data_IF_398722520336
#
_entry.id   IF_398722520336
#
_cell.length_a   1.000
_cell.length_b   1.000
_cell.length_c   1.000
_cell.angle_alpha   90.00
_cell.angle_beta   90.00
_cell.angle_gamma   90.00
#
_symmetry.space_group_name_H-M   'P 1'
#
loop_
_entity.id
_entity.type
_entity.pdbx_description
1 polymer ?
#
# COMPACT_ATOMS: atom_id res chain seq x y z
N UNK A 1 8.79 14.56 -27.28
CA UNK A 1 7.68 14.84 -26.64
C UNK A 1 6.28 14.79 -28.00
N UNK A 2 5.21 14.03 -27.29
CA UNK A 2 4.02 13.84 -28.39
C UNK A 2 3.31 14.87 -27.26
N UNK A 3 2.63 15.50 -28.08
CA UNK A 3 1.64 16.54 -27.78
C UNK A 3 0.57 16.02 -26.79
N UNK A 4 -0.34 14.63 -27.44
CA UNK A 4 -1.00 13.64 -26.24
C UNK A 4 -0.79 13.09 -25.21
N UNK A 5 0.71 12.18 -24.78
CA UNK A 5 1.10 12.45 -23.63
C UNK A 5 0.95 13.59 -22.65
N UNK A 6 1.69 14.78 -22.94
CA UNK A 6 1.29 15.85 -22.19
C UNK A 6 -0.11 16.24 -21.97
N UNK A 7 -1.06 16.63 -22.53
CA UNK A 7 -2.74 16.60 -22.41
C UNK A 7 -3.34 15.31 -21.85
N UNK A 8 -3.07 13.82 -22.19
CA UNK A 8 -3.29 13.59 -20.73
C UNK A 8 -2.74 13.52 -19.79
N UNK A 9 -1.19 13.55 -19.54
CA UNK A 9 -0.69 14.26 -18.14
C UNK A 9 -1.10 15.16 -17.75
N UNK A 10 -1.73 16.16 -17.98
CA UNK A 10 -2.13 17.51 -17.49
C UNK A 10 -4.03 17.29 -16.76
N UNK A 11 -4.47 16.32 -17.95
CA UNK A 11 -5.89 15.87 -17.94
C UNK A 11 -6.14 14.78 -16.27
N UNK A 12 -4.76 14.43 -16.18
CA UNK A 12 -5.36 13.08 -14.64
C UNK A 12 -4.70 14.34 -13.98
N UNK A 13 -3.31 14.98 -13.52
CA UNK A 13 -3.00 16.11 -12.80
C UNK A 13 -4.04 17.29 -12.08
N UNK A 14 -4.95 17.44 -13.43
CA UNK A 14 -5.89 18.30 -12.61
C UNK A 14 -6.95 17.00 -11.86
N UNK A 15 -7.27 16.36 -13.12
CA UNK A 15 -8.46 15.32 -12.42
C UNK A 15 -7.93 14.76 -10.46
N UNK A 16 -6.96 14.29 -10.37
CA UNK A 16 -6.21 13.66 -8.60
C UNK A 16 -5.47 15.02 -7.91
N UNK A 17 -5.25 16.40 -8.59
CA UNK A 17 -5.01 17.31 -8.25
C UNK A 17 -5.84 17.84 -6.71
N UNK A 18 -5.75 18.98 -6.53
CA UNK A 18 -6.71 19.65 -5.06
C UNK A 18 -7.47 20.38 -6.04
N UNK A 19 -7.61 21.11 -6.91
CA UNK A 19 -8.77 21.43 -7.61
C UNK A 19 -9.86 20.12 -7.98
N UNK A 20 -9.35 18.78 -8.33
CA UNK A 20 -10.04 17.92 -8.94
C UNK A 20 -10.94 17.11 -7.59
N UNK A 21 -9.73 17.28 -6.35
CA UNK A 21 -10.52 16.48 -5.07
C UNK A 21 -11.53 17.60 -4.66
N UNK A 22 -11.11 19.26 -4.39
CA UNK A 22 -11.98 20.01 -4.04
C UNK A 22 -13.50 19.35 -4.42
N UNK A 23 -13.36 19.40 -5.83
CA UNK A 23 -14.54 19.39 -6.57
C UNK A 23 -15.26 17.56 -6.01
N UNK A 24 -14.80 16.80 -6.00
CA UNK A 24 -15.61 15.80 -5.90
C UNK A 24 -15.76 15.73 -4.01
N UNK A 25 -15.22 16.09 -2.99
CA UNK A 25 -15.78 16.54 -1.95
C UNK A 25 -16.42 17.42 -1.62
N UNK A 26 -16.59 18.36 -2.74
CA UNK A 26 -18.47 19.09 -2.88
C UNK A 26 -19.46 18.43 -3.52
N UNK A 27 -19.34 18.09 -4.38
CA UNK A 27 -20.20 16.94 -4.82
C UNK A 27 -20.47 15.99 -3.74
N UNK A 28 -19.85 15.14 -2.90
CA UNK A 28 -20.26 14.22 -1.97
C UNK A 28 -20.83 15.27 -0.84
N UNK A 29 -20.65 16.12 -0.31
CA UNK A 29 -20.96 16.74 0.49
C UNK A 29 -22.28 17.28 0.29
N UNK A 30 -22.61 17.66 -0.92
CA UNK A 30 -23.95 18.35 -1.55
C UNK A 30 -24.93 16.98 -1.86
N UNK A 31 -24.46 16.25 -1.91
CA UNK A 31 -25.43 15.01 -2.61
C UNK A 31 -25.86 14.52 -0.85
N UNK A 32 -24.31 14.04 0.53
CA UNK A 32 -24.91 14.30 1.29
C UNK A 32 -26.21 14.97 2.26
N UNK A 33 -25.63 16.04 2.11
CA UNK A 33 -27.18 17.18 2.59
C UNK A 33 -28.42 17.29 1.77
N UNK A 34 -28.75 16.90 0.39
CA UNK A 34 -29.71 16.98 -0.16
C UNK A 34 -30.37 15.62 0.07
N UNK A 35 -29.73 14.39 0.47
CA UNK A 35 -29.83 13.20 1.35
C UNK A 35 -30.06 13.38 2.43
N UNK A 36 -30.28 13.70 3.22
CA UNK A 36 -30.31 14.28 4.61
C UNK A 36 -29.31 12.98 5.31
N UNK A 37 -28.46 12.78 4.40
CA UNK A 37 -27.64 11.53 5.29
C UNK A 37 -26.97 11.85 6.30
N UNK A 38 -25.97 11.47 7.31
CA UNK A 38 -25.25 11.18 8.32
C UNK A 38 -23.65 11.51 7.86
N UNK A 39 -23.14 11.73 8.50
CA UNK A 39 -21.56 11.83 8.06
C UNK A 39 -21.21 10.35 8.60
N UNK A 40 -21.10 9.83 7.65
CA UNK A 40 -21.34 8.06 7.43
C UNK A 40 -19.40 7.41 7.38
N UNK A 41 -19.08 6.81 7.91
CA UNK A 41 -17.35 6.19 7.73
C UNK A 41 -17.75 4.69 7.54
N UNK A 42 -17.94 4.19 6.44
CA UNK A 42 -18.17 2.85 6.06
C UNK A 42 -16.52 2.19 6.49
N UNK A 43 -16.56 0.93 6.85
CA UNK A 43 -15.74 0.06 7.18
C UNK A 43 -15.89 -1.09 6.64
N UNK A 44 -14.76 -1.59 5.63
CA UNK A 44 -15.35 -2.95 5.12
C UNK A 44 -13.88 -3.74 5.05
N UNK A 45 -14.50 -4.68 6.11
CA UNK A 45 -13.89 -5.67 7.24
C UNK A 45 -13.42 -7.22 6.71
N UNK A 46 -12.46 -7.48 6.01
CA UNK A 46 -12.19 -8.50 6.15
C UNK A 46 -11.68 -9.78 7.02
N UNK A 47 -12.33 -10.58 7.57
CA UNK A 47 -11.78 -11.18 8.73
C UNK A 47 -10.80 -12.30 8.73
N UNK A 48 -10.39 -12.85 7.12
CA UNK A 48 -8.87 -13.14 6.95
C UNK A 48 -7.88 -12.22 6.66
N UNK A 49 -7.86 -10.60 6.81
CA UNK A 49 -6.63 -9.62 6.46
C UNK A 49 -6.14 -9.04 8.06
N UNK A 50 -5.41 -9.88 8.27
CA UNK A 50 -4.69 -9.31 9.53
C UNK A 50 -4.88 -7.57 9.35
N UNK A 51 -3.96 -6.84 8.73
CA UNK A 51 -4.54 -5.43 8.38
C UNK A 51 -5.70 -4.63 8.62
N UNK A 52 -6.69 -5.99 8.32
CA UNK A 52 -8.35 -5.19 8.34
C UNK A 52 -8.23 -5.71 10.11
N UNK A 53 -7.96 -6.27 10.89
CA UNK A 53 -7.91 -6.76 12.13
C UNK A 53 -7.29 -5.32 12.90
N UNK A 54 -5.93 -5.23 12.44
CA UNK A 54 -5.48 -4.25 13.01
C UNK A 54 -6.40 -2.28 12.96
N UNK A 55 -6.86 -2.45 11.49
CA UNK A 55 -7.68 -1.65 11.36
C UNK A 55 -9.12 -1.42 12.05
N UNK A 56 -9.76 -2.80 12.48
CA UNK A 56 -10.89 -2.79 13.53
C UNK A 56 -10.56 -1.98 14.96
N UNK A 57 -9.70 -1.89 15.24
CA UNK A 57 -9.14 -1.59 16.91
C UNK A 57 -8.97 -0.31 16.58
N UNK A 58 -8.10 0.63 15.63
CA UNK A 58 -7.87 1.90 15.33
C UNK A 58 -9.47 2.38 15.24
N UNK A 59 -10.46 2.33 14.65
CA UNK A 59 -11.83 2.33 13.86
C UNK A 59 -12.89 2.28 15.44
N UNK A 60 -12.60 1.70 16.00
CA UNK A 60 -13.06 1.16 17.38
C UNK A 60 -12.70 2.95 18.32
N UNK A 61 -11.63 3.24 18.27
CA UNK A 61 -10.72 4.22 18.68
C UNK A 61 -11.55 5.73 18.05
N UNK A 62 -11.70 5.63 16.38
CA UNK A 62 -12.08 6.68 15.88
C UNK A 62 -13.69 7.30 16.17
N UNK A 63 -14.33 6.30 16.42
CA UNK A 63 -16.18 6.56 16.68
C UNK A 63 -16.10 6.86 17.94
N UNK A 64 -15.30 6.60 18.90
CA UNK A 64 -15.23 7.22 20.06
C UNK A 64 -15.21 8.26 19.86
N UNK A 65 -13.97 8.93 19.55
CA UNK A 65 -13.81 10.80 19.63
C UNK A 65 -14.14 11.56 18.23
N UNK A 66 -15.12 10.95 17.07
CA UNK A 66 -15.30 11.65 16.24
C UNK A 66 -16.89 11.22 16.08
N UNK A 67 -17.70 12.10 16.03
CA UNK A 67 -19.09 12.22 16.08
C UNK A 67 -19.53 11.57 14.08
N UNK A 68 -18.85 10.52 13.99
CA UNK A 68 -19.45 9.98 12.82
C UNK A 68 -20.13 8.54 13.02
N UNK A 69 -21.47 8.45 11.68
CA UNK A 69 -21.93 6.82 12.63
C UNK A 69 -21.05 6.35 11.69
N UNK A 70 -20.91 5.04 12.16
CA UNK A 70 -20.35 3.73 11.70
C UNK A 70 -21.51 2.71 10.87
N UNK A 71 -20.79 2.34 9.61
CA UNK A 71 -21.25 0.99 8.82
C UNK A 71 -20.31 0.24 8.70
N UNK A 72 -20.77 -1.27 9.04
CA UNK A 72 -19.24 -2.03 9.05
C UNK A 72 -19.60 -2.94 8.18
N UNK A 73 -19.30 -3.38 6.87
CA UNK A 73 -19.32 -4.27 6.29
C UNK A 73 -18.16 -5.12 6.05
N UNK A 74 -18.86 -6.80 6.66
CA UNK A 74 -18.30 -7.49 6.83
C UNK A 74 -17.72 -8.12 5.04
N UNK A 75 -16.85 -8.50 4.42
CA UNK A 75 -16.81 -8.70 3.17
C UNK A 75 -15.68 -10.15 3.07
N UNK A 76 -15.73 -10.45 2.02
CA UNK A 76 -14.76 -12.16 1.66
C UNK A 76 -13.19 -11.91 1.35
N UNK A 77 -12.40 -12.47 1.57
CA UNK A 77 -11.04 -12.68 0.73
C UNK A 77 -11.43 -11.51 -0.53
N UNK A 78 -10.41 -11.19 -1.23
CA UNK A 78 -10.44 -10.84 -2.81
C UNK A 78 -10.25 -11.82 -3.65
N UNK A 79 -11.02 -11.47 -4.72
CA UNK A 79 -11.16 -12.40 -5.59
C UNK A 79 -9.73 -12.58 -6.33
N UNK A 80 -9.59 -13.15 -6.67
CA UNK A 80 -8.19 -13.85 -7.99
C UNK A 80 -7.68 -12.97 -8.77
N UNK A 81 -8.95 -12.16 -9.40
CA UNK A 81 -9.04 -11.60 -10.54
C UNK A 81 -8.22 -9.94 -10.06
N UNK A 82 -8.22 -9.58 -8.77
CA UNK A 82 -7.33 -8.28 -8.13
C UNK A 82 -6.56 -8.87 -7.12
N UNK A 83 -5.78 -9.76 -6.75
CA UNK A 83 -4.76 -10.30 -5.95
C UNK A 83 -4.29 -11.03 -6.37
N UNK A 84 -2.95 -10.57 -7.30
CA UNK A 84 -2.14 -11.33 -8.04
C UNK A 84 -1.35 -12.45 -7.66
N UNK A 85 -0.91 -12.77 -6.07
CA UNK A 85 0.06 -13.33 -5.27
C UNK A 85 -0.70 -13.64 -3.53
N UNK A 86 -1.98 -14.47 -3.75
CA UNK A 86 -2.53 -14.47 -2.31
C UNK A 86 -2.09 -14.94 -1.07
N UNK A 87 -1.18 -15.89 -1.64
CA UNK A 87 -0.75 -17.19 -1.03
C UNK A 87 0.38 -16.37 0.09
N UNK A 88 1.52 -15.54 -1.12
CA UNK A 88 2.27 -14.90 -0.62
C UNK A 88 1.92 -13.82 0.60
N UNK A 89 1.18 -12.84 -0.11
CA UNK A 89 0.52 -11.76 0.65
C UNK A 89 -0.34 -12.25 2.25
N UNK A 90 -0.67 -13.07 2.25
CA UNK A 90 -1.56 -13.85 3.05
C UNK A 90 -0.39 -14.17 4.16
N UNK A 91 0.83 -14.26 3.87
CA UNK A 91 1.75 -15.23 4.42
C UNK A 91 2.60 -13.76 5.09
N UNK A 92 2.89 -12.83 4.11
CA UNK A 92 3.56 -11.66 4.53
C UNK A 92 2.86 -10.60 4.93
N UNK A 93 1.64 -10.81 5.29
CA UNK A 93 0.27 -9.61 5.92
C UNK A 93 0.45 -10.47 7.86
N UNK A 94 0.65 -11.28 7.96
CA UNK A 94 0.89 -11.90 9.23
C UNK A 94 2.05 -10.95 9.72
N UNK A 95 3.32 -11.40 9.19
CA UNK A 95 4.78 -10.72 9.79
C UNK A 95 4.44 -9.35 9.45
N UNK A 96 3.92 -8.95 8.71
CA UNK A 96 3.74 -6.82 8.74
C UNK A 96 2.61 -6.89 9.51
N UNK A 97 1.71 -7.27 9.75
CA UNK A 97 0.87 -6.84 11.23
C UNK A 97 1.79 -7.01 12.55
N UNK A 98 2.42 -7.93 12.43
CA UNK A 98 3.09 -8.22 13.69
C UNK A 98 4.04 -7.10 13.88
N UNK A 99 4.59 -6.71 13.19
CA UNK A 99 5.27 -5.29 12.79
C UNK A 99 4.63 -4.31 13.07
N UNK A 100 3.07 -3.74 12.50
CA UNK A 100 2.80 -2.36 12.58
C UNK A 100 1.87 -2.95 14.08
N UNK A 101 1.66 -3.54 14.39
CA UNK A 101 1.67 -4.03 15.84
C UNK A 101 2.19 -3.32 17.03
N UNK A 102 3.58 -3.66 16.78
CA UNK A 102 4.93 -3.30 17.30
C UNK A 102 5.34 -1.56 16.89
N UNK A 103 4.96 -1.28 16.40
CA UNK A 103 5.00 -0.02 15.35
C UNK A 103 4.50 0.61 16.77
N UNK A 104 2.96 0.60 16.49
CA UNK A 104 1.93 1.25 16.71
C UNK A 104 1.04 0.61 18.00
N UNK A 105 0.56 1.41 18.99
CA UNK A 105 0.00 0.65 19.93
C UNK A 105 -1.06 -0.23 19.72
N UNK A 106 -1.46 -1.17 19.15
CA UNK A 106 -2.15 -2.18 18.26
C UNK A 106 -1.60 -2.90 19.18
N UNK A 107 -2.40 -4.18 18.88
CA UNK A 107 -2.52 -5.55 19.75
C UNK A 107 -2.14 -6.84 18.45
N UNK A 108 -1.60 -7.46 18.18
CA UNK A 108 -1.37 -8.66 17.22
C UNK A 108 -1.10 -10.02 17.30
N UNK A 109 -1.79 -10.96 18.16
CA UNK A 109 -1.56 -12.54 18.59
C UNK A 109 -1.03 -13.30 17.67
N UNK A 110 -1.00 -13.04 16.20
CA UNK A 110 -0.50 -14.31 15.46
C UNK A 110 0.55 -14.37 14.95
N UNK A 111 0.77 -15.38 14.85
CA UNK A 111 2.30 -16.03 14.36
C UNK A 111 2.19 -16.98 12.79
N UNK A 112 1.14 -17.06 12.43
CA UNK A 112 1.19 -17.53 11.42
C UNK A 112 -0.63 -17.42 10.74
N UNK A 113 -0.88 -17.82 9.29
CA UNK A 113 -2.16 -17.09 9.03
C UNK A 113 -3.35 -18.11 9.99
N UNK A 114 -4.53 -17.72 9.84
CA UNK A 114 -5.24 -17.99 10.28
C UNK A 114 -5.91 -19.22 9.29
N UNK A 115 -6.79 -20.46 9.40
CA UNK A 115 -7.26 -20.97 8.62
C UNK A 115 -8.56 -20.99 8.30
N UNK A 116 -8.82 -21.01 6.92
CA UNK A 116 -9.75 -20.41 6.06
C UNK A 116 -11.18 -21.14 6.47
N UNK A 117 -11.40 -22.14 7.01
CA UNK A 117 -12.44 -22.57 7.47
C UNK A 117 -13.02 -21.72 9.01
N UNK A 118 -11.74 -21.45 9.57
CA UNK A 118 -12.01 -20.16 10.68
C UNK A 118 -12.00 -19.23 10.65
N UNK A 119 -11.76 -18.68 9.60
CA UNK A 119 -12.03 -17.09 8.95
C UNK A 119 -13.63 -17.22 8.37
N UNK A 120 -13.88 -18.57 8.24
CA UNK A 120 -15.12 -18.30 7.11
C UNK A 120 -16.63 -18.52 8.32
N UNK A 121 -15.81 -19.11 9.58
CA UNK A 121 -16.80 -19.32 10.78
C UNK A 121 -17.04 -17.76 11.66
N UNK A 122 -15.94 -17.37 11.77
CA UNK A 122 -15.87 -15.51 12.06
C UNK A 122 -17.03 -15.10 11.29
N UNK A 123 -16.20 -14.95 9.64
CA UNK A 123 -17.30 -14.06 9.10
C UNK A 123 -18.58 -14.36 9.26
N UNK A 124 -18.96 -15.62 9.23
CA UNK A 124 -20.51 -15.53 9.30
C UNK A 124 -21.55 -15.24 10.85
N UNK A 125 -20.34 -15.18 11.77
CA UNK A 125 -20.89 -14.68 13.09
C UNK A 125 -20.63 -13.00 13.22
N UNK A 126 -19.55 -12.21 12.12
CA UNK A 126 -19.68 -11.00 12.48
C UNK A 126 -20.65 -10.09 10.98
N UNK A 127 -21.18 -11.07 9.71
CA UNK A 127 -22.52 -10.64 9.32
C UNK A 127 -23.88 -10.07 9.98
N UNK A 128 -24.16 -10.75 11.55
CA UNK A 128 -24.80 -10.40 11.91
C UNK A 128 -25.07 -9.28 12.47
N UNK A 129 -26.33 -8.43 12.45
CA UNK A 129 -26.31 -6.76 12.94
C UNK A 129 -26.25 -6.56 14.40
N UNK A 130 -25.59 -5.95 14.75
CA UNK A 130 -25.18 -5.41 15.96
C UNK A 130 -25.40 -4.20 16.52
N UNK A 131 -25.74 -3.08 17.50
CA UNK A 131 -25.17 -1.86 17.85
C UNK A 131 -23.54 -1.85 17.62
N UNK A 132 -23.27 -0.62 16.99
CA UNK A 132 -21.79 -0.09 16.30
C UNK A 132 -20.96 -0.93 17.41
N UNK A 133 -21.09 -0.46 19.24
CA UNK A 133 -19.88 -0.60 19.89
C UNK A 133 -19.77 -2.21 20.46
N UNK A 134 -21.06 -3.08 20.13
CA UNK A 134 -20.89 -4.63 20.34
C UNK A 134 -20.36 -5.33 19.05
N UNK A 135 -20.28 -4.29 18.14
CA UNK A 135 -19.83 -5.19 16.64
C UNK A 135 -18.45 -4.95 16.56
N UNK A 136 -18.13 -3.69 16.93
CA UNK A 136 -17.14 -3.75 17.46
C UNK A 136 -15.97 -4.62 18.26
N UNK A 137 -16.91 -5.04 19.30
CA UNK A 137 -16.21 -5.51 20.22
C UNK A 137 -16.07 -7.02 19.91
N UNK A 138 -16.98 -7.70 19.19
CA UNK A 138 -16.64 -8.77 18.71
C UNK A 138 -16.11 -9.09 17.47
N UNK A 139 -15.60 -8.31 16.29
CA UNK A 139 -14.74 -8.12 15.72
C UNK A 139 -13.12 -7.95 16.09
N UNK A 140 -13.37 -7.52 17.56
CA UNK A 140 -11.49 -7.45 18.66
C UNK A 140 -11.32 -8.73 19.37
N UNK A 141 -12.25 -9.13 19.46
CA UNK A 141 -12.66 -10.25 20.52
C UNK A 141 -12.20 -11.76 19.69
N UNK A 142 -13.20 -12.19 18.62
CA UNK A 142 -13.07 -12.90 17.39
C UNK A 142 -12.18 -12.84 16.65
N UNK A 143 -11.55 -11.50 16.10
CA UNK A 143 -10.04 -10.95 15.83
C UNK A 143 -9.03 -11.65 16.44
N UNK A 144 -9.12 -11.28 17.56
CA UNK A 144 -7.31 -11.89 18.74
C UNK A 144 -7.70 -13.60 18.77
N UNK A 145 -8.60 -14.07 19.17
CA UNK A 145 -8.80 -15.59 19.16
C UNK A 145 -8.45 -16.42 18.13
N UNK A 146 -8.95 -15.86 16.58
CA UNK A 146 -8.64 -16.15 15.88
C UNK A 146 -7.57 -16.51 15.25
N UNK A 147 -6.91 -15.22 15.39
CA UNK A 147 -4.96 -14.94 15.14
C UNK A 147 -4.14 -15.53 15.75
N UNK A 148 -4.76 -15.78 17.05
CA UNK A 148 -3.71 -16.68 18.17
C UNK A 148 -3.88 -17.75 18.00
N UNK A 149 -5.21 -18.40 17.06
CA UNK A 149 -5.11 -20.08 16.89
C UNK A 149 -5.72 -20.33 18.25
N UNK A 150 -6.36 -19.83 19.04
CA UNK A 150 -7.09 -20.05 20.16
C UNK A 150 -8.44 -20.80 20.13
N UNK A 151 -8.61 -21.97 19.40
CA UNK A 151 -10.41 -22.33 19.41
C UNK A 151 -11.28 -22.70 20.34
N UNK A 152 -10.65 -22.88 21.79
CA UNK A 152 -10.95 -22.76 22.73
C UNK A 152 -11.91 -21.07 23.16
N UNK A 153 -11.18 -20.63 22.70
CA UNK A 153 -11.64 -19.06 23.02
C UNK A 153 -12.65 -18.44 21.71
N UNK A 154 -12.33 -19.30 20.96
CA UNK A 154 -12.92 -18.50 19.61
C UNK A 154 -14.45 -19.58 19.81
N UNK A 155 -14.91 -20.61 19.95
CA UNK A 155 -15.61 -21.62 20.36
C UNK A 155 -16.74 -20.86 21.71
N UNK A 156 -16.31 -20.42 22.89
CA UNK A 156 -16.91 -19.71 23.70
C UNK A 156 -17.13 -18.13 22.99
N UNK A 157 -16.39 -17.43 22.25
CA UNK A 157 -16.74 -16.14 21.91
C UNK A 157 -18.05 -16.15 20.47
N UNK A 158 -17.76 -17.15 19.82
CA UNK A 158 -18.78 -17.56 18.54
C UNK A 158 -20.37 -18.26 19.69
N UNK A 159 -20.11 -18.79 20.23
CA UNK A 159 -21.40 -18.91 21.53
C UNK A 159 -22.41 -17.74 22.04
N UNK A 160 -20.95 -16.43 22.55
CA UNK A 160 -21.40 -15.38 23.19
C UNK A 160 -22.16 -14.51 22.12
N UNK A 161 -21.91 -14.18 20.72
CA UNK A 161 -22.12 -13.63 19.80
C UNK A 161 -22.89 -14.06 19.01
N UNK A 162 -23.18 -15.06 18.57
CA UNK A 162 -24.49 -16.14 18.06
C UNK A 162 -23.86 -15.68 16.47
N UNK A 163 -24.33 -16.79 15.76
CA UNK A 163 -24.56 -16.52 13.95
C UNK A 163 -25.40 -16.24 13.42
N UNK A 164 -24.98 -16.19 12.05
CA UNK A 164 -26.52 -16.12 11.61
C UNK A 164 -27.13 -17.11 10.62
N UNK A 165 -27.84 -17.35 9.96
CA UNK A 165 -28.50 -18.70 9.36
C UNK A 165 -27.75 -18.33 8.27
N UNK A 166 -27.40 -20.26 8.18
CA UNK A 166 -26.13 -20.34 7.14
C UNK A 166 -26.48 -20.72 5.81
N UNK A 167 -27.97 -20.66 5.75
CA UNK A 167 -28.21 -20.19 3.85
C UNK A 167 -28.19 -18.26 4.04
N UNK A 168 -28.27 -17.31 4.83
CA UNK A 168 -28.50 -16.23 4.58
C UNK A 168 -26.88 -15.80 4.39
N UNK A 169 -25.58 -16.30 4.77
CA UNK A 169 -24.12 -16.14 4.77
C UNK A 169 -24.06 -15.83 3.34
N UNK A 170 -23.95 -16.37 2.53
CA UNK A 170 -23.65 -16.40 1.22
C UNK A 170 -24.28 -15.19 0.61
N UNK A 171 -25.15 -14.56 0.26
CA UNK A 171 -26.01 -13.88 -0.42
C UNK A 171 -25.54 -12.23 0.76
N UNK A 172 -25.36 -12.40 2.05
CA UNK A 172 -24.73 -11.19 2.42
C UNK A 172 -23.68 -10.67 2.42
N UNK A 173 -22.40 -11.91 2.55
CA UNK A 173 -20.94 -11.98 1.97
C UNK A 173 -20.82 -10.97 0.29
N UNK A 174 -22.01 -11.77 -0.47
CA UNK A 174 -21.64 -11.15 -1.77
C UNK A 174 -22.11 -9.93 -1.99
N UNK A 175 -23.11 -9.45 -1.41
CA UNK A 175 -24.05 -8.42 -1.52
C UNK A 175 -22.40 -7.40 -1.24
N UNK A 176 -21.96 -7.40 0.27
CA UNK A 176 -20.92 -6.58 0.95
C UNK A 176 -19.68 -6.57 -0.08
N UNK A 177 -19.56 -7.96 -0.47
CA UNK A 177 -18.15 -7.66 -1.37
C UNK A 177 -18.75 -7.14 -2.99
N UNK A 178 -19.79 -6.86 -3.51
CA UNK A 178 -20.43 -6.31 -4.57
C UNK A 178 -20.32 -5.06 -4.69
N UNK A 179 -21.03 -4.24 -3.44
CA UNK A 179 -20.87 -3.15 -3.00
C UNK A 179 -19.44 -2.15 -3.11
N UNK A 180 -18.19 -2.88 -2.52
CA UNK A 180 -16.73 -2.48 -2.16
C UNK A 180 -16.65 -2.49 -3.73
N UNK A 181 -16.54 -3.42 -4.74
CA UNK A 181 -16.35 -3.12 -5.97
C UNK A 181 -16.69 -2.35 -6.73
N UNK A 182 -18.48 -2.16 -6.87
CA UNK A 182 -19.06 -0.70 -6.76
C UNK A 182 -18.60 0.82 -6.67
N UNK A 183 -18.05 0.29 -5.47
CA UNK A 183 -17.12 1.54 -5.04
C UNK A 183 -15.98 1.64 -5.32
N UNK A 184 -15.50 0.72 -6.34
CA UNK A 184 -14.12 1.22 -7.25
C UNK A 184 -12.93 0.41 -5.91
N UNK A 185 -13.38 -0.59 -5.06
CA UNK A 185 -11.92 -0.92 -4.38
C UNK A 185 -12.26 -2.19 -4.18
N UNK A 186 -11.57 -3.26 -3.82
CA UNK A 186 -11.63 -4.87 -3.74
C UNK A 186 -10.79 -5.52 -2.55
N UNK A 187 -10.62 -4.79 -1.59
CA UNK A 187 -9.68 -5.79 -0.48
C UNK A 187 -10.41 -4.73 0.76
N UNK A 188 -10.04 -5.72 1.75
CA UNK A 188 -10.57 -5.56 3.17
C UNK A 188 -9.63 -4.52 4.02
N UNK A 189 -9.61 -3.93 5.11
CA UNK A 189 -8.94 -3.03 5.92
C UNK A 189 -9.45 -1.83 5.09
N UNK A 190 -10.36 -1.63 4.28
CA UNK A 190 -10.60 -0.29 3.44
C UNK A 190 -12.19 0.82 4.39
N UNK A 191 -11.67 1.92 4.40
CA UNK A 191 -12.17 2.74 5.28
C UNK A 191 -12.66 3.80 3.63
N UNK A 192 -13.85 3.86 4.07
CA UNK A 192 -14.85 5.37 3.50
C UNK A 192 -15.07 6.21 3.93
N UNK A 193 -15.14 7.44 3.36
CA UNK A 193 -15.89 8.71 4.02
C UNK A 193 -15.71 10.18 3.48
N UNK A 194 -16.78 10.69 2.93
CA UNK A 194 -16.97 11.56 1.95
C UNK A 194 -16.75 11.09 0.83
N UNK A 195 -15.75 11.68 -0.30
CA UNK A 195 -15.16 11.24 -1.76
C UNK A 195 -14.02 10.13 -1.64
N UNK A 196 -13.42 9.90 -0.33
CA UNK A 196 -11.84 9.24 -0.15
C UNK A 196 -12.00 7.85 0.24
N UNK A 197 -11.12 7.30 0.18
CA UNK A 197 -10.69 5.89 0.52
C UNK A 197 -9.51 5.83 1.04
N UNK A 198 -9.27 5.26 2.42
CA UNK A 198 -8.34 4.93 3.28
C UNK A 198 -8.06 3.88 3.73
N UNK A 199 -6.82 3.04 3.24
CA UNK A 199 -6.39 1.78 3.17
C UNK A 199 -5.81 1.69 4.37
N UNK A 200 -6.30 0.82 5.54
CA UNK A 200 -5.49 0.17 6.59
C UNK A 200 -5.11 1.13 7.96
N UNK A 201 -4.25 0.85 8.64
CA UNK A 201 -3.70 1.80 9.46
C UNK A 201 -2.83 2.57 9.07
N UNK A 202 -2.31 2.82 7.99
CA UNK A 202 -1.31 3.23 7.27
C UNK A 202 -2.01 4.77 6.70
N UNK A 203 -3.43 5.04 6.69
CA UNK A 203 -3.97 5.92 5.53
C UNK A 203 -4.96 6.86 7.44
N UNK A 204 -4.41 5.76 8.36
CA UNK A 204 -5.67 6.57 9.78
C UNK A 204 -5.56 8.19 9.91
N UNK A 205 -4.19 8.38 9.89
CA UNK A 205 -3.27 9.89 9.59
C UNK A 205 -4.60 10.77 8.59
N UNK A 206 -4.36 10.69 7.58
CA UNK A 206 -5.35 11.32 6.69
C UNK A 206 -6.61 11.32 6.96
N UNK A 207 -7.32 10.61 7.32
CA UNK A 207 -8.96 10.20 8.16
C UNK A 207 -8.78 11.23 8.98
N UNK A 208 -7.64 11.45 10.09
CA UNK A 208 -8.24 11.73 11.27
C UNK A 208 -7.29 13.21 10.65
N UNK A 209 -6.78 13.81 9.84
CA UNK A 209 -6.60 15.28 9.63
C UNK A 209 -7.95 15.58 8.95
N UNK A 210 -8.61 15.03 8.04
CA UNK A 210 -9.66 15.48 7.47
C UNK A 210 -11.13 15.46 7.99
N UNK A 211 -11.21 14.73 9.55
CA UNK A 211 -11.70 15.10 10.50
C UNK A 211 -11.95 15.82 11.79
N UNK A 212 -10.52 16.10 11.65
CA UNK A 212 -10.08 17.18 12.87
C UNK A 212 -10.49 18.32 12.01
N UNK A 213 -10.07 19.04 10.46
CA UNK A 213 -10.83 19.96 9.63
C UNK A 213 -12.31 19.93 10.02
N UNK A 214 -13.16 19.16 10.72
CA UNK A 214 -14.76 19.21 10.58
C UNK A 214 -14.87 19.72 12.15
N UNK A 215 -14.20 18.68 13.03
CA UNK A 215 -14.38 18.46 14.15
C UNK A 215 -13.32 18.53 15.01
N UNK A 216 -12.75 20.08 15.51
CA UNK A 216 -11.89 20.41 15.90
C UNK A 216 -12.08 20.27 17.45
N UNK A 217 -10.49 19.99 17.80
CA UNK A 217 -10.27 18.77 19.65
C UNK A 217 -10.32 17.25 19.42
N UNK A 218 -9.98 16.87 18.48
CA UNK A 218 -9.77 15.34 18.68
C UNK A 218 -7.96 15.22 18.62
N UNK A 219 -7.62 14.01 19.19
CA UNK A 219 -6.32 13.60 19.05
C UNK A 219 -6.41 12.64 18.38
N UNK A 220 -5.04 12.26 17.86
CA UNK A 220 -4.51 11.15 17.30
C UNK A 220 -4.79 9.74 17.53
N UNK A 221 -5.67 9.17 17.12
CA UNK A 221 -5.85 7.50 17.43
C UNK A 221 -5.17 6.60 17.60
N UNK A 222 -3.96 6.31 16.84
CA UNK A 222 -2.89 5.92 16.76
C UNK A 222 -1.40 6.64 17.72
N UNK A 223 -0.73 5.87 18.17
CA UNK A 223 0.40 6.38 18.66
C UNK A 223 1.36 5.34 18.29
N UNK A 224 2.67 5.73 18.26
CA UNK A 224 4.04 5.17 18.12
C UNK A 224 4.26 4.47 18.94
N UNK A 225 4.22 3.18 19.42
CA UNK A 225 4.66 2.85 20.81
C UNK A 225 6.12 3.34 21.19
N UNK A 226 6.32 3.84 22.62
CA UNK A 226 7.73 3.85 23.24
C UNK A 226 8.96 2.87 22.60
N UNK A 227 10.15 3.37 22.37
CA UNK A 227 11.30 2.63 21.50
C UNK A 227 11.66 1.68 22.29
N UNK A 228 11.11 1.67 23.57
CA UNK A 228 11.95 0.46 24.58
C UNK A 228 10.91 -0.79 24.68
N UNK A 229 9.45 -0.35 24.05
CA UNK A 229 8.65 -1.09 24.10
C UNK A 229 8.66 -2.03 23.02
N UNK A 230 9.26 -2.07 21.64
CA UNK A 230 9.53 -2.15 20.90
C UNK A 230 10.22 -3.82 20.52
N UNK A 231 10.51 -4.57 20.02
CA UNK A 231 11.56 -6.07 19.66
C UNK A 231 12.72 -4.92 19.37
N UNK A 232 13.66 -6.17 19.67
CA UNK A 232 14.76 -5.81 19.37
C UNK A 232 15.13 -5.09 17.97
N UNK A 233 15.95 -4.82 16.96
CA UNK A 233 16.62 -4.28 15.49
C UNK A 233 17.61 -4.84 14.74
N UNK A 234 17.70 -5.83 15.36
CA UNK A 234 19.48 -5.97 14.91
C UNK A 234 18.60 -6.45 13.65
N UNK A 235 19.89 -5.68 12.29
CA UNK A 235 19.35 -5.73 11.35
C UNK A 235 20.43 -6.98 10.80
N UNK A 236 22.02 -7.00 11.11
CA UNK A 236 22.72 -7.90 11.03
C UNK A 236 23.42 -8.23 11.96
N UNK A 237 24.62 -8.89 11.58
CA UNK A 237 25.94 -8.88 12.69
C UNK A 237 26.74 -8.64 12.47
N UNK A 238 27.65 -8.23 13.08
CA UNK A 238 28.47 -6.99 13.48
C UNK A 238 28.22 -5.74 13.11
N UNK A 239 28.84 -4.27 13.35
CA UNK A 239 29.12 -3.40 13.54
C UNK A 239 29.28 -2.17 12.28
N UNK A 240 29.47 -3.28 10.64
CA UNK A 240 29.52 -2.65 9.34
C UNK A 240 28.05 -2.34 9.04
N UNK A 241 28.33 -1.68 7.62
CA UNK A 241 27.24 -0.75 7.05
C UNK A 241 26.24 -2.21 6.44
N UNK A 242 24.94 -1.82 6.76
CA UNK A 242 23.54 -2.39 6.85
C UNK A 242 23.42 -2.61 5.14
N UNK A 243 23.46 -3.74 4.51
CA UNK A 243 23.12 -4.67 3.50
C UNK A 243 22.03 -4.01 3.17
N UNK A 244 21.35 -3.17 2.04
CA UNK A 244 19.61 -2.71 1.72
C UNK A 244 20.17 -2.76 0.24
N UNK A 245 19.09 -4.09 0.39
CA UNK A 245 18.73 -4.40 -1.49
C UNK A 245 16.94 -3.69 -1.34
N UNK A 246 16.93 -2.84 -2.65
CA UNK A 246 15.76 -1.93 -3.07
C UNK A 246 14.97 -2.61 -4.61
N UNK A 247 13.92 -3.58 -4.20
CA UNK A 247 13.48 -4.13 -5.54
C UNK A 247 12.34 -2.51 -5.72
N UNK A 248 12.50 -2.70 -6.80
CA UNK A 248 11.83 -1.19 -7.57
C UNK A 248 11.36 -1.46 -9.02
N UNK A 249 10.64 -0.53 -9.26
CA UNK A 249 9.89 -0.92 -10.76
C UNK A 249 9.27 0.46 -11.18
N UNK A 250 9.48 1.06 -12.20
CA UNK A 250 8.79 2.38 -13.16
C UNK A 250 7.69 2.68 -13.48
N UNK A 251 6.76 1.80 -13.19
CA UNK A 251 5.53 1.87 -13.41
C UNK A 251 4.95 1.59 -11.48
N UNK A 252 5.34 1.81 -10.57
CA UNK A 252 4.93 1.57 -9.19
C UNK A 252 5.31 3.08 -8.59
N UNK A 253 3.65 4.15 -8.47
CA UNK A 253 4.08 5.37 -7.68
C UNK A 253 5.03 5.05 -6.90
N UNK A 254 4.67 4.37 -5.93
CA UNK A 254 5.16 3.89 -4.35
C UNK A 254 6.18 3.57 -4.55
N UNK A 255 7.01 2.70 -5.48
CA UNK A 255 8.31 2.92 -5.95
C UNK A 255 9.06 4.63 -5.93
N UNK A 256 8.50 5.56 -6.87
CA UNK A 256 8.85 6.46 -6.95
C UNK A 256 8.75 7.74 -5.78
N UNK A 257 7.61 7.49 -4.65
CA UNK A 257 7.67 7.98 -3.50
C UNK A 257 8.54 7.43 -2.54
N UNK A 258 9.12 6.78 -2.69
CA UNK A 258 10.59 6.14 -2.11
C UNK A 258 11.41 6.51 -1.92
N UNK A 259 12.06 7.28 -3.49
CA UNK A 259 13.54 7.11 -4.05
C UNK A 259 13.94 8.74 -3.18
N UNK A 260 13.21 9.79 -2.92
CA UNK A 260 14.12 10.39 -1.88
C UNK A 260 14.18 10.23 -0.80
N UNK A 261 13.57 9.81 -0.19
CA UNK A 261 13.85 9.20 1.54
C UNK A 261 14.68 7.82 1.68
N UNK A 262 14.94 7.28 0.32
CA UNK A 262 16.39 6.18 0.46
C UNK A 262 17.28 6.81 0.19
N UNK A 263 17.48 7.98 -0.26
CA UNK A 263 18.65 8.84 -0.73
C UNK A 263 18.81 9.61 0.89
N UNK A 264 17.83 9.74 1.26
CA UNK A 264 18.00 10.41 2.79
C UNK A 264 18.76 9.86 3.71
N UNK A 265 17.77 8.53 3.79
CA UNK A 265 18.45 7.20 4.39
C UNK A 265 20.19 6.57 4.25
N UNK A 266 20.08 6.67 2.65
CA UNK A 266 21.52 6.39 2.57
C UNK A 266 22.94 7.44 3.18
N UNK A 267 22.28 8.90 3.08
CA UNK A 267 22.82 9.81 3.31
C UNK A 267 23.10 9.90 5.17
N UNK A 268 21.88 9.18 6.04
CA UNK A 268 22.46 9.27 7.50
C UNK A 268 22.95 8.25 7.73
N UNK A 269 22.59 7.01 7.63
CA UNK A 269 22.82 5.67 8.06
C UNK A 269 24.16 4.98 7.16
N UNK A 270 24.59 4.05 8.03
CA UNK A 270 25.88 3.18 7.61
C UNK A 270 24.59 2.04 7.05
N UNK A 271 24.58 2.10 5.59
CA UNK A 271 23.67 0.99 4.86
C UNK A 271 24.64 1.12 3.24
N UNK A 272 24.52 0.09 2.14
CA UNK A 272 24.88 -0.49 1.15
C UNK A 272 23.98 -0.63 0.39
N UNK A 273 23.11 -0.23 -0.42
CA UNK A 273 22.91 -0.02 -1.22
C UNK A 273 22.36 -0.71 -2.37
N UNK A 274 21.57 -1.82 -2.76
CA UNK A 274 21.64 -2.17 -3.97
C UNK A 274 20.05 -2.46 -4.53
N UNK A 275 20.79 -1.51 -5.61
CA UNK A 275 19.12 -1.62 -6.38
C UNK A 275 19.30 -2.34 -7.33
N UNK A 276 17.73 -2.92 -6.82
CA UNK A 276 17.10 -4.23 -7.77
C UNK A 276 15.97 -3.94 -8.69
N UNK A 277 16.00 -3.19 -9.74
CA UNK A 277 14.70 -3.08 -10.74
C UNK A 277 14.39 -4.29 -11.15
N UNK A 278 12.77 -4.36 -11.00
CA UNK A 278 11.81 -5.63 -11.84
C UNK A 278 10.92 -4.82 -12.88
N UNK A 279 10.58 -5.92 -14.10
CA UNK A 279 9.30 -5.98 -14.50
C UNK A 279 7.84 -5.46 -13.82
N UNK A 280 7.05 -4.89 -14.42
CA UNK A 280 5.54 -4.63 -13.60
C UNK A 280 5.15 -5.92 -13.66
N UNK A 281 4.57 -5.95 -12.72
CA UNK A 281 3.33 -7.24 -12.78
C UNK A 281 2.09 -7.57 -13.55
N UNK A 282 1.73 -6.78 -14.29
CA UNK A 282 1.16 -6.78 -15.74
C UNK A 282 1.70 -7.58 -16.62
N UNK A 283 2.96 -7.39 -16.80
CA UNK A 283 3.80 -7.80 -17.65
C UNK A 283 4.13 -9.62 -17.51
N UNK A 284 4.04 -9.76 -16.01
CA UNK A 284 3.94 -11.32 -15.90
C UNK A 284 2.47 -12.00 -15.53
N UNK A 285 1.62 -11.66 -16.63
CA UNK A 285 0.30 -11.94 -16.92
C UNK A 285 -0.86 -11.47 -16.21
N UNK A 286 -0.54 -10.70 -15.34
CA UNK A 286 -1.45 -10.51 -14.36
C UNK A 286 -2.91 -9.17 -14.28
N UNK A 287 -4.04 -8.90 -14.44
CA UNK A 287 -4.29 -8.19 -15.05
C UNK A 287 -5.01 -7.05 -14.01
N UNK A 288 -4.45 -5.68 -14.30
CA UNK A 288 -5.08 -4.89 -13.07
C UNK A 288 -6.64 -3.77 -13.55
N UNK A 289 -7.49 -4.52 -13.26
CA UNK A 289 -9.41 -3.29 -13.57
C UNK A 289 -8.60 -1.97 -13.23
N UNK A 290 -9.21 -1.20 -14.15
CA UNK A 290 -9.32 0.30 -13.89
C UNK A 290 -9.78 0.87 -12.79
N UNK A 291 -10.13 0.50 -11.82
CA UNK A 291 -10.59 0.98 -10.75
C UNK A 291 -9.62 0.60 -9.52
N UNK A 292 -8.77 -0.24 -10.43
CA UNK A 292 -7.46 -0.27 -9.09
C UNK A 292 -6.38 0.32 -9.41
N UNK A 293 -6.39 0.91 -10.39
CA UNK A 293 -5.08 1.75 -11.19
C UNK A 293 -5.88 3.32 -10.33
N UNK A 294 -7.49 3.56 -10.48
CA UNK A 294 -7.13 5.12 -10.16
C UNK A 294 -7.20 5.29 -8.65
N UNK A 295 -7.52 4.16 -8.24
CA UNK A 295 -7.38 4.64 -6.35
C UNK A 295 -5.97 4.52 -6.14
N UNK A 296 -5.28 3.50 -6.96
CA UNK A 296 -3.32 3.89 -6.45
C UNK A 296 -2.95 5.22 -6.96
N UNK A 297 -3.40 5.71 -7.86
CA UNK A 297 -2.98 6.90 -8.70
C UNK A 297 -3.52 8.14 -7.53
N UNK A 298 -4.67 7.96 -7.01
CA UNK A 298 -4.95 9.03 -6.11
C UNK A 298 -4.29 9.23 -4.71
N UNK A 299 -4.61 7.78 -4.33
CA UNK A 299 -3.65 7.37 -3.26
C UNK A 299 -2.10 7.66 -2.90
N UNK A 300 -1.39 7.29 -3.85
CA UNK A 300 0.17 7.91 -4.41
C UNK A 300 -0.04 9.82 -4.23
N UNK A 301 -1.12 10.45 -5.03
CA UNK A 301 -1.03 11.91 -4.91
C UNK A 301 -1.04 12.23 -3.66
N UNK A 302 -1.69 11.84 -3.13
CA UNK A 302 -2.05 12.06 -1.18
C UNK A 302 -0.81 12.38 -0.53
N UNK A 303 0.69 10.85 -0.82
CA UNK A 303 1.19 10.56 -0.28
C UNK A 303 2.19 11.44 -0.63
N UNK A 304 2.32 11.94 -2.19
CA UNK A 304 2.85 13.08 -2.82
C UNK A 304 2.91 14.53 -2.30
N UNK A 305 1.91 14.83 -2.04
CA UNK A 305 1.59 15.78 -1.10
C UNK A 305 1.91 15.91 0.30
N UNK A 306 1.86 15.50 0.66
CA UNK A 306 2.62 15.12 2.24
C UNK A 306 3.95 15.23 1.90
N UNK A 307 4.52 14.47 1.07
CA UNK A 307 5.92 14.51 1.24
C UNK A 307 6.57 15.47 0.66
N UNK A 308 5.54 16.62 -0.16
CA UNK A 308 6.37 17.75 -0.89
C UNK A 308 6.85 17.10 -2.09
N UNK A 309 6.14 15.97 -3.17
CA UNK A 309 7.18 15.54 -4.28
C UNK A 309 6.05 15.57 -5.52
N UNK A 310 6.78 16.28 -6.17
CA UNK A 310 5.81 16.23 -7.75
C UNK A 310 5.17 15.66 -8.37
N UNK A 311 4.10 15.67 -8.23
CA UNK A 311 3.24 14.17 -8.87
C UNK A 311 1.35 14.46 -9.76
N UNK A 312 1.44 13.98 -10.51
CA UNK A 312 0.01 13.40 -11.05
C UNK A 312 0.16 14.14 -12.85
N UNK A 313 1.33 14.70 -13.46
CA UNK A 313 1.17 14.93 -15.04
C UNK A 313 2.26 13.26 -15.35
N UNK A 314 1.13 12.10 -15.16
CA UNK A 314 1.72 11.09 -15.64
C UNK A 314 1.53 10.64 -16.77
N UNK A 315 2.89 9.46 -17.74
CA UNK A 315 2.69 8.90 -18.74
C UNK A 315 3.34 7.33 -18.40
N UNK A 316 2.05 6.44 -18.41
CA UNK A 316 2.42 5.49 -17.64
C UNK A 316 3.07 4.38 -18.36
N UNK A 317 4.58 4.04 -17.89
CA UNK A 317 5.68 3.03 -19.08
C UNK A 317 4.89 1.58 -18.79
N UNK A 318 4.68 1.36 -20.15
CA UNK A 318 4.19 -0.03 -20.49
C UNK A 318 4.88 -0.51 -21.40
N UNK A 319 4.94 -1.74 -21.64
CA UNK A 319 5.38 -2.21 -23.24
C UNK A 319 6.98 -1.97 -23.58
N UNK A 320 7.45 -1.39 -24.54
CA UNK A 320 8.83 -1.06 -25.29
C UNK A 320 9.20 0.22 -23.68
N UNK A 321 8.38 1.35 -23.51
CA UNK A 321 9.10 2.18 -22.85
C UNK A 321 9.74 1.75 -21.15
N UNK A 322 8.90 0.47 -20.69
CA UNK A 322 9.42 -0.08 -19.32
C UNK A 322 10.93 -0.96 -19.55
N UNK A 323 11.01 -1.29 -20.95
CA UNK A 323 11.66 -2.03 -21.45
C UNK A 323 13.06 -1.60 -21.79
N UNK A 324 13.18 0.02 -22.20
CA UNK A 324 14.26 1.14 -22.54
C UNK A 324 14.52 1.18 -21.25
N UNK A 325 13.60 1.58 -20.03
CA UNK A 325 14.38 1.95 -18.71
C UNK A 325 14.82 0.70 -18.06
N UNK A 326 15.04 -0.41 -18.12
CA UNK A 326 15.62 -1.70 -17.33
C UNK A 326 16.64 -1.80 -18.48
N UNK A 327 16.83 -1.42 -19.17
CA UNK A 327 17.60 -1.51 -20.35
C UNK A 327 18.71 -0.46 -19.96
N UNK A 328 18.46 0.83 -19.79
CA UNK A 328 19.22 1.88 -19.01
C UNK A 328 20.06 1.72 -17.60
N UNK A 329 18.86 1.12 -17.40
CA UNK A 329 18.94 0.68 -15.17
C UNK A 329 20.29 -0.06 -15.39
N UNK A 330 20.52 -1.11 -16.49
CA UNK A 330 21.65 -2.36 -16.03
C UNK A 330 22.74 -1.42 -16.21
N UNK A 331 22.55 -0.78 -17.44
CA UNK A 331 24.21 0.71 -17.59
C UNK A 331 24.41 1.55 -17.02
N UNK A 332 23.26 1.96 -16.44
CA UNK A 332 23.31 2.90 -15.36
C UNK A 332 23.98 2.46 -14.00
N UNK A 333 23.47 1.10 -13.48
CA UNK A 333 23.83 0.74 -12.78
C UNK A 333 25.76 0.10 -12.27
N UNK A 334 25.93 -0.39 -13.84
CA UNK A 334 27.59 -0.20 -14.05
C UNK A 334 28.47 0.54 -14.34
N UNK A 335 27.49 1.69 -14.07
CA UNK A 335 28.71 2.61 -14.33
C UNK A 335 28.59 3.55 -13.12
N UNK A 336 27.88 3.11 -11.86
CA UNK A 336 27.55 3.89 -10.68
C UNK A 336 26.28 4.60 -10.34
N UNK A 337 25.67 5.31 -11.76
CA UNK A 337 24.59 5.82 -11.91
C UNK A 337 23.35 5.75 -11.87
N UNK A 338 23.01 3.90 -11.31
CA UNK A 338 21.84 3.33 -11.09
C UNK A 338 20.51 4.44 -10.34
N UNK A 339 20.85 5.30 -9.49
CA UNK A 339 20.04 5.74 -8.28
C UNK A 339 19.83 7.16 -9.22
N UNK A 340 20.52 7.35 -9.91
CA UNK A 340 20.27 9.01 -10.75
C UNK A 340 19.48 8.52 -12.02
N UNK A 341 19.76 7.43 -12.65
CA UNK A 341 18.51 7.16 -13.74
C UNK A 341 17.43 6.58 -12.77
N UNK A 342 17.02 5.72 -12.02
CA UNK A 342 16.70 5.64 -11.49
C UNK A 342 14.87 6.83 -10.95
N UNK A 343 15.51 7.87 -10.38
CA UNK A 343 15.15 9.01 -10.06
C UNK A 343 14.61 10.20 -11.04
N UNK A 344 15.55 10.16 -11.91
CA UNK A 344 15.70 11.22 -13.43
C UNK A 344 14.20 10.63 -14.20
N UNK A 345 14.11 9.03 -14.21
CA UNK A 345 13.39 8.54 -14.99
C UNK A 345 11.81 8.26 -14.57
N UNK A 346 11.88 8.40 -13.03
CA UNK A 346 10.69 7.87 -12.22
C UNK A 346 9.94 9.83 -12.35
N UNK A 347 11.09 10.57 -12.04
CA UNK A 347 10.04 12.05 -12.10
C UNK A 347 10.00 12.40 -13.69
N UNK A 348 10.42 12.06 -14.60
CA UNK A 348 9.62 12.11 -15.84
C UNK A 348 9.16 11.53 -16.07
N UNK A 349 8.25 10.30 -15.29
CA UNK A 349 7.35 9.41 -15.68
C UNK A 349 5.85 10.11 -15.16
N UNK A 350 6.52 10.20 -13.47
CA UNK A 350 4.94 10.46 -12.66
C UNK A 350 4.91 12.31 -12.51
N UNK A 351 6.01 12.94 -12.56
CA UNK A 351 5.88 13.96 -12.59
C UNK A 351 5.55 15.42 -13.80
N UNK A 352 6.12 14.82 -14.87
CA UNK A 352 6.71 15.58 -16.05
C UNK A 352 6.16 14.70 -17.45
N UNK A 353 5.22 13.56 -17.20
CA UNK A 353 4.38 13.10 -18.44
C UNK A 353 5.56 13.00 -19.51
N UNK A 354 7.12 12.77 -19.27
CA UNK A 354 8.00 12.47 -20.02
C UNK A 354 7.38 10.41 -20.75
N UNK A 355 7.34 10.62 -21.98
CA UNK A 355 6.78 9.51 -22.42
C UNK A 355 8.35 8.48 -22.73
N UNK A 356 8.55 7.51 -21.63
CA UNK A 356 9.93 6.72 -21.89
C UNK A 356 9.68 5.86 -22.79
N UNK A 357 8.97 5.41 -23.99
CA UNK A 357 9.13 4.91 -25.32
C UNK A 357 9.80 5.43 -26.12
N UNK A 358 9.78 7.22 -26.21
CA UNK A 358 10.17 8.39 -27.06
C UNK A 358 11.35 8.43 -26.57
N UNK A 359 11.92 8.12 -27.77
CA UNK A 359 14.03 8.67 -27.96
C UNK A 359 14.28 10.32 -27.56
N UNK A 360 13.34 10.78 -27.51
CA UNK A 360 13.89 11.92 -27.35
C UNK A 360 13.71 12.56 -25.94
N UNK A 361 12.74 11.95 -25.21
CA UNK A 361 12.39 11.88 -23.77
C UNK A 361 13.09 11.12 -23.06
N UNK A 362 13.57 10.11 -23.43
CA UNK A 362 14.54 9.16 -23.10
C UNK A 362 15.84 10.03 -22.88
N UNK A 363 16.19 10.42 -23.78
CA UNK A 363 17.46 10.97 -23.70
C UNK A 363 17.42 12.58 -22.70
N UNK A 364 16.77 13.06 -22.63
CA UNK A 364 15.85 14.17 -21.66
C UNK A 364 16.74 13.38 -20.02
N UNK A 365 15.97 12.44 -19.96
CA UNK A 365 16.09 11.42 -18.77
C UNK A 365 17.59 11.38 -18.72
N UNK A 366 17.98 10.69 -19.68
CA UNK A 366 19.12 9.91 -19.92
C UNK A 366 20.54 10.77 -19.56
N UNK A 367 20.46 12.20 -19.91
CA UNK A 367 21.17 13.17 -19.78
C UNK A 367 20.98 13.66 -18.29
N UNK A 368 20.04 14.07 -18.01
CA UNK A 368 19.38 14.47 -16.35
C UNK A 368 20.06 13.91 -15.20
N UNK A 369 20.37 12.11 -15.83
CA UNK A 369 21.24 11.53 -14.81
C UNK A 369 22.43 11.31 -15.26
N UNK A 370 22.94 11.99 -16.07
CA UNK A 370 24.51 11.78 -16.08
C UNK A 370 25.20 10.70 -16.92
N UNK A 371 24.15 10.44 -17.34
CA UNK A 371 24.57 9.22 -18.65
C UNK A 371 24.77 10.28 -20.17
N UNK A 372 25.57 9.49 -21.19
CA UNK A 372 25.82 9.66 -22.10
C UNK A 372 24.58 8.97 -22.92
N UNK A 373 24.11 9.82 -24.29
CA UNK A 373 22.87 8.98 -24.56
C UNK A 373 23.60 7.72 -26.03
N UNK A 374 24.51 8.19 -25.70
CA UNK A 374 25.19 7.01 -27.25
C UNK A 374 25.07 6.10 -26.82
N UNK A 375 25.59 5.78 -25.54
CA UNK A 375 25.98 4.71 -24.72
C UNK A 375 24.74 3.92 -24.08
N UNK A 376 23.89 4.72 -23.61
CA UNK A 376 22.35 4.46 -23.49
C UNK A 376 21.70 3.96 -24.59
N UNK A 377 21.77 4.75 -26.18
CA UNK A 377 20.96 3.99 -26.70
C UNK A 377 21.58 2.66 -27.35
N UNK A 378 22.65 2.65 -27.48
CA UNK A 378 23.66 1.36 -27.48
C UNK A 378 22.84 0.27 -26.62
N UNK A 379 22.55 0.34 -25.52
CA UNK A 379 22.25 -0.66 -24.48
C UNK A 379 20.91 -1.17 -24.84
N UNK A 380 20.19 -0.47 -25.42
CA UNK A 380 18.63 -0.62 -26.10
C UNK A 380 18.27 -1.91 -26.54
N UNK A 381 19.71 -1.66 -27.36
CA UNK A 381 19.90 -3.42 -28.13
C UNK A 381 20.55 -4.67 -27.96
N UNK A 382 21.01 -4.65 -26.28
CA UNK A 382 21.28 -5.63 -25.65
C UNK A 382 20.04 -5.98 -25.08
N UNK A 383 20.20 -7.28 -25.16
CA UNK A 383 18.79 -8.00 -24.61
C UNK A 383 19.23 -8.50 -23.43
N UNK A 384 20.27 -8.72 -22.72
CA UNK A 384 20.98 -8.91 -21.10
C UNK A 384 20.60 -8.38 -20.00
N UNK A 385 19.62 -7.29 -20.12
CA UNK A 385 19.05 -6.62 -19.36
C UNK A 385 17.10 -7.45 -18.58
N UNK A 386 17.09 -8.40 -20.04
CA UNK A 386 15.78 -9.26 -19.57
C UNK A 386 16.10 -10.50 -18.74
N UNK A 387 17.23 -11.07 -18.64
CA UNK A 387 17.61 -12.17 -17.93
C UNK A 387 18.08 -11.33 -16.57
N UNK A 388 19.05 -10.45 -16.55
CA UNK A 388 18.95 -9.79 -15.41
C UNK A 388 17.69 -8.70 -14.60
N UNK A 389 16.86 -8.71 -15.40
CA UNK A 389 15.50 -8.22 -14.41
C UNK A 389 14.76 -9.59 -13.92
N UNK A 390 14.76 -10.77 -14.91
CA UNK A 390 13.84 -11.86 -14.14
C UNK A 390 15.00 -12.33 -12.75
N UNK A 391 16.02 -12.71 -13.39
CA UNK A 391 17.15 -12.88 -11.94
C UNK A 391 16.55 -12.16 -10.46
N UNK A 392 16.40 -10.51 -10.82
CA UNK A 392 15.95 -9.79 -9.78
C UNK A 392 14.26 -10.51 -9.19
N UNK A 393 13.35 -10.58 -10.12
CA UNK A 393 12.23 -10.98 -9.73
C UNK A 393 12.21 -12.29 -9.17
N UNK A 394 12.89 -12.95 -9.48
CA UNK A 394 13.01 -14.37 -8.92
C UNK A 394 13.47 -14.55 -6.98
N UNK A 395 14.80 -13.56 -7.36
CA UNK A 395 15.18 -12.87 -6.00
C UNK A 395 14.35 -12.63 -5.16
N UNK A 396 13.24 -11.75 -5.71
CA UNK A 396 12.16 -10.88 -4.85
C UNK A 396 11.06 -11.98 -4.39
N UNK A 397 10.77 -12.87 -4.80
CA UNK A 397 9.99 -14.24 -4.75
C UNK A 397 10.96 -15.50 -3.94
N UNK A 398 11.99 -15.37 -4.07
CA UNK A 398 12.94 -16.18 -3.19
C UNK A 398 12.47 -15.27 -1.28
N UNK A 399 12.64 -14.53 -1.09
CA UNK A 399 12.75 -13.38 0.07
C UNK A 399 10.97 -13.49 0.33
N UNK A 400 10.06 -14.23 -0.01
CA UNK A 400 8.31 -14.34 -0.32
C UNK A 400 8.12 -13.11 -0.20
N UNK A 401 8.44 -12.23 -1.58
CA UNK A 401 7.94 -10.82 -1.55
C UNK A 401 7.22 -10.88 -3.15
N UNK A 402 6.33 -10.52 -3.78
CA UNK A 402 5.44 -10.43 -5.08
C UNK A 402 5.90 -8.72 -5.82
N UNK A 403 5.56 -7.72 -4.34
CA UNK A 403 5.42 -6.41 -4.93
C UNK A 403 6.35 -5.44 -4.76
N UNK A 404 6.29 -3.97 -4.90
CA UNK A 404 7.18 -3.20 -4.86
C UNK A 404 6.87 -1.90 -4.85
N UNK A 405 7.63 -0.81 -3.57
CA UNK A 405 9.07 -1.26 -3.63
C UNK A 405 9.05 -2.19 -2.13
N UNK A 406 9.87 -2.88 -2.13
CA UNK A 406 10.51 -3.81 -1.17
C UNK A 406 12.11 -3.56 -1.09
N UNK A 407 11.61 -3.38 0.50
CA UNK A 407 13.52 -3.43 0.84
C UNK A 407 13.40 -4.75 1.83
N UNK A 408 14.95 -4.70 1.58
CA UNK A 408 15.66 -5.34 2.50
C UNK A 408 16.69 -5.30 3.27
N UNK A 409 16.84 -5.22 4.14
CA UNK A 409 17.46 -4.74 5.41
C UNK A 409 18.38 -5.59 6.47
N UNK A 410 19.16 -6.87 5.76
CA UNK A 410 19.94 -7.80 6.47
C UNK A 410 19.08 -8.55 6.49
N UNK A 411 18.37 -9.19 7.87
CA UNK A 411 16.88 -10.10 7.66
C UNK A 411 16.21 -9.92 8.07
N UNK A 412 15.48 -8.21 7.91
CA UNK A 412 14.30 -7.99 8.01
C UNK A 412 13.94 -7.40 6.33
N UNK A 413 12.35 -7.44 6.27
CA UNK A 413 11.79 -7.04 5.23
C UNK A 413 10.93 -6.08 5.53
N UNK A 414 10.28 -5.56 4.33
CA UNK A 414 9.45 -4.49 4.09
C UNK A 414 8.91 -4.53 3.31
N UNK A 415 7.97 -4.67 2.79
CA UNK A 415 7.09 -4.21 0.90
C UNK A 415 6.02 -2.94 1.61
N UNK A 416 6.41 -2.25 0.54
CA UNK A 416 5.47 -0.87 0.37
C UNK A 416 6.37 0.32 0.99
N UNK A 417 6.19 1.80 0.29
CA UNK A 417 7.07 2.50 1.02
C UNK A 417 6.53 3.21 2.32
N UNK A 418 5.41 2.69 2.85
CA UNK A 418 4.78 3.43 4.35
C UNK A 418 5.60 2.41 5.47
N UNK A 419 6.63 1.20 4.95
CA UNK A 419 7.58 0.72 5.60
C UNK A 419 8.69 1.25 5.81
N UNK A 420 9.07 2.56 5.50
CA UNK A 420 10.48 3.12 4.92
C UNK A 420 10.47 3.86 6.78
N UNK A 421 9.49 4.44 7.42
CA UNK A 421 9.76 4.93 8.87
C UNK A 421 10.12 3.43 9.89
N UNK A 422 9.97 2.66 9.36
CA UNK A 422 10.21 1.02 10.24
C UNK A 422 11.60 0.87 9.90
N UNK A 423 11.92 0.90 8.85
CA UNK A 423 13.16 0.67 8.48
C UNK A 423 14.44 1.51 9.01
N UNK A 424 14.04 2.75 8.81
CA UNK A 424 14.66 4.14 9.54
C UNK A 424 14.81 3.49 11.19
N UNK A 425 13.69 3.48 12.04
CA UNK A 425 13.76 3.50 13.28
C UNK A 425 14.45 1.84 13.40
N UNK A 426 14.86 0.78 13.12
CA UNK A 426 15.72 -0.48 12.87
C UNK A 426 17.36 0.08 12.74
N UNK A 427 17.15 0.98 11.39
CA UNK A 427 18.49 1.43 11.22
C UNK A 427 19.24 2.19 12.58
N UNK A 428 18.33 3.18 12.98
CA UNK A 428 18.57 4.14 14.21
C UNK A 428 19.11 3.12 15.53
N UNK A 429 18.47 1.86 15.56
CA UNK A 429 18.24 0.87 17.09
C UNK A 429 19.10 -0.23 16.48
N UNK A 430 20.29 -0.50 15.45
CA UNK A 430 20.92 -1.10 14.83
C UNK A 430 22.06 -1.35 15.94
N UNK A 431 22.45 -0.74 16.61
CA UNK A 431 23.54 -0.25 17.19
C UNK A 431 23.94 -1.30 18.55
#
# INVERSE_FOLDING_TARGET
>A
MTLKSRLKGLAIGAFVGAPGQRARDAVAEATRVLRRQPRRLEFFHDPGDPWSYLTAQAVARLVERYPVELAIHVVSTPASDVDAEPKQRARYAVQDAAELAAHWDLAFGGKKESEVGTQRKVGAVLIKERPVDQQLTAIIELGDAMWRNDHKALDLLMGKWGNEAMGAVPPILAANYALLRERGHYQGAMLHYGSEWYWGVDRIGYLEDRLAEEFPRAAPVLTARPAAERPPARLCAGDGPVPLDVWWSFRSPYSYLALDRLADLAARYPVTMTLRPVLPMVTRGLPVPSTKSMYIVKDAKREADRLGIPFGRIADPLGQGVEHCLAISKLAIERGRGFEFLHAAATGIWAEALDVASYVDLRTIVERAGLDWADARAALGDDGWRAWAKQHADDLATIGQWGVPTFRAGDWVGWGQDRLPMLEDRLRRHV
#
